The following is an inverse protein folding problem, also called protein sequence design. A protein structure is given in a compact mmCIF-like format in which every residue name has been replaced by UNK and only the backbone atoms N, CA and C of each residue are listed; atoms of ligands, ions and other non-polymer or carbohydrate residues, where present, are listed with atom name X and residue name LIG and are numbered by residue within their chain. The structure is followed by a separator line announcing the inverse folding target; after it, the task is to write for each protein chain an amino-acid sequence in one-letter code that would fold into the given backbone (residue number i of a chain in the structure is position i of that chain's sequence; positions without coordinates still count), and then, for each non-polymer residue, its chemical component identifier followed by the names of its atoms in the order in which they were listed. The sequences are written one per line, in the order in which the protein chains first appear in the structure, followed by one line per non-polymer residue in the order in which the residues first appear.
data_IF_240962072349
#
_entry.id   IF_240962072349
#
_cell.length_a   1.000
_cell.length_b   1.000
_cell.length_c   1.000
_cell.angle_alpha   90.00
_cell.angle_beta   90.00
_cell.angle_gamma   90.00
#
_symmetry.space_group_name_H-M   'P 1'
#
loop_
_entity.id
_entity.type
_entity.pdbx_description
1 polymer ?
#
# COMPACT_ATOMS: atom_id res chain seq x y z
N UNK A 1 55.93 -40.96 -42.73
CA UNK A 1 54.99 -40.54 -42.11
C UNK A 1 55.29 -39.11 -41.48
N UNK A 2 56.12 -37.91 -41.72
CA UNK A 2 56.22 -37.12 -41.07
C UNK A 2 55.78 -35.61 -41.40
N UNK A 3 55.29 -35.54 -42.32
CA UNK A 3 55.18 -34.07 -43.32
C UNK A 3 53.81 -33.52 -42.68
N UNK A 4 52.96 -34.73 -41.99
CA UNK A 4 50.99 -34.57 -41.83
C UNK A 4 51.48 -33.52 -40.19
N UNK A 5 52.32 -34.01 -39.40
CA UNK A 5 52.48 -33.40 -38.33
C UNK A 5 52.57 -31.80 -38.44
N UNK A 6 53.23 -31.75 -38.84
CA UNK A 6 54.48 -30.07 -38.98
C UNK A 6 53.05 -29.18 -39.43
N UNK A 7 52.31 -29.93 -40.63
CA UNK A 7 51.31 -28.84 -41.28
C UNK A 7 50.12 -28.81 -40.23
N UNK A 8 49.79 -30.07 -38.82
CA UNK A 8 49.06 -29.59 -37.99
C UNK A 8 48.94 -28.69 -37.00
N UNK A 9 50.31 -29.04 -36.61
CA UNK A 9 51.26 -27.61 -35.97
C UNK A 9 50.97 -26.40 -35.93
N UNK A 10 51.29 -26.02 -37.60
CA UNK A 10 51.33 -24.45 -37.88
C UNK A 10 49.77 -24.26 -37.97
N UNK A 11 49.13 -24.66 -38.13
CA UNK A 11 47.98 -24.54 -38.40
C UNK A 11 46.95 -24.24 -36.61
N UNK A 12 47.96 -24.94 -36.01
CA UNK A 12 47.20 -24.73 -34.53
C UNK A 12 47.88 -23.73 -33.73
N UNK A 13 49.24 -23.21 -34.01
CA UNK A 13 50.14 -22.13 -33.37
C UNK A 13 49.40 -21.00 -34.21
N UNK A 14 48.72 -20.79 -35.47
CA UNK A 14 48.22 -19.87 -36.37
C UNK A 14 46.32 -19.44 -35.31
N UNK A 15 45.56 -20.63 -35.25
CA UNK A 15 44.55 -20.37 -34.71
C UNK A 15 44.79 -19.36 -32.86
N UNK A 16 45.87 -20.38 -32.46
CA UNK A 16 45.87 -20.01 -30.60
C UNK A 16 46.47 -18.07 -30.88
N UNK A 17 47.36 -18.09 -31.66
CA UNK A 17 47.64 -17.12 -31.60
C UNK A 17 47.05 -15.58 -32.12
N UNK A 18 45.67 -16.03 -33.06
CA UNK A 18 45.00 -15.43 -33.31
C UNK A 18 43.79 -15.25 -32.24
N UNK A 19 43.57 -15.92 -31.96
CA UNK A 19 42.94 -16.25 -30.58
C UNK A 19 43.31 -15.28 -29.33
N UNK A 20 44.47 -15.21 -29.20
CA UNK A 20 45.25 -14.53 -27.96
C UNK A 20 45.31 -13.02 -28.45
N UNK A 21 45.24 -12.69 -29.79
CA UNK A 21 45.35 -11.34 -30.03
C UNK A 21 43.88 -10.63 -30.44
N UNK A 22 42.42 -11.81 -30.27
CA UNK A 22 41.43 -10.85 -30.33
C UNK A 22 41.22 -10.93 -29.13
N UNK A 23 41.79 -11.43 -27.73
CA UNK A 23 41.38 -11.44 -26.27
C UNK A 23 42.21 -10.44 -25.96
N UNK A 24 43.11 -9.78 -26.72
CA UNK A 24 44.24 -8.65 -25.81
C UNK A 24 43.50 -7.75 -26.24
N UNK A 25 42.74 -7.84 -27.42
CA UNK A 25 42.38 -6.10 -28.27
C UNK A 25 40.71 -5.92 -27.74
N UNK A 26 40.15 -6.90 -26.71
CA UNK A 26 39.04 -6.93 -26.37
C UNK A 26 39.16 -5.73 -24.61
N UNK A 27 40.47 -5.92 -24.22
CA UNK A 27 40.70 -5.05 -23.28
C UNK A 27 41.02 -3.90 -23.29
N UNK A 28 41.54 -3.20 -24.49
CA UNK A 28 42.02 -2.12 -24.56
C UNK A 28 41.42 -1.14 -25.31
N UNK A 29 40.33 -0.88 -25.12
CA UNK A 29 39.51 -0.30 -25.11
C UNK A 29 38.07 0.32 -23.74
N UNK A 30 38.36 1.19 -23.26
CA UNK A 30 37.44 1.66 -22.05
C UNK A 30 36.00 1.97 -22.97
N UNK A 31 35.88 0.94 -23.31
CA UNK A 31 34.22 0.76 -23.40
C UNK A 31 33.74 -0.27 -22.30
N UNK A 32 32.76 0.78 -22.01
CA UNK A 32 32.38 0.24 -20.87
C UNK A 32 32.22 -1.07 -21.11
N UNK A 33 32.40 -2.01 -20.39
CA UNK A 33 31.81 -3.57 -20.59
C UNK A 33 30.35 -3.16 -19.83
N UNK A 34 29.31 -3.55 -20.70
CA UNK A 34 28.07 -3.91 -20.77
C UNK A 34 28.17 -5.24 -20.32
N UNK A 35 28.08 -5.91 -18.97
CA UNK A 35 27.71 -6.89 -18.40
C UNK A 35 26.16 -6.55 -18.59
N UNK A 36 25.14 -6.88 -19.18
CA UNK A 36 23.61 -7.02 -19.56
C UNK A 36 23.33 -7.61 -18.21
N UNK A 37 22.34 -6.61 -17.42
CA UNK A 37 22.43 -7.15 -15.98
C UNK A 37 21.21 -8.23 -15.97
N UNK A 38 21.60 -9.58 -15.28
CA UNK A 38 20.99 -10.76 -15.97
C UNK A 38 19.84 -10.59 -16.37
N UNK A 39 19.13 -9.38 -15.27
CA UNK A 39 17.40 -9.19 -15.83
C UNK A 39 17.63 -7.53 -15.62
N UNK A 40 16.58 -6.47 -16.87
CA UNK A 40 16.25 -5.92 -16.52
C UNK A 40 14.87 -5.39 -16.48
N UNK A 41 14.24 -4.73 -15.63
CA UNK A 41 12.66 -4.38 -15.51
C UNK A 41 12.72 -3.15 -16.80
N UNK A 42 11.84 -3.79 -17.47
CA UNK A 42 11.11 -2.59 -18.22
C UNK A 42 9.95 -2.23 -18.29
N UNK A 43 9.92 -0.63 -18.48
CA UNK A 43 8.76 0.00 -18.23
C UNK A 43 8.35 0.22 -19.18
N UNK A 44 7.78 0.39 -20.61
CA UNK A 44 7.22 0.36 -21.55
C UNK A 44 6.81 1.66 -22.10
N UNK A 45 5.73 1.41 -20.80
CA UNK A 45 4.13 3.05 -20.86
C UNK A 45 4.84 3.76 -19.54
N UNK A 46 5.56 4.41 -19.44
CA UNK A 46 5.84 5.45 -18.12
C UNK A 46 4.36 6.13 -18.31
N UNK A 47 3.93 6.14 -16.89
CA UNK A 47 2.73 7.20 -17.06
C UNK A 47 3.17 7.70 -15.90
N UNK A 48 4.03 9.32 -15.74
CA UNK A 48 4.32 10.04 -14.52
C UNK A 48 3.18 10.01 -13.36
N UNK A 49 3.80 9.93 -12.29
CA UNK A 49 2.72 9.68 -11.10
C UNK A 49 2.46 8.90 -10.40
N UNK A 50 2.36 7.66 -11.52
CA UNK A 50 1.79 6.28 -11.33
C UNK A 50 2.73 5.03 -10.43
N UNK A 51 2.69 4.70 -9.35
CA UNK A 51 3.13 3.79 -9.00
C UNK A 51 3.62 2.27 -9.80
N UNK A 52 4.86 2.50 -10.55
CA UNK A 52 4.80 1.06 -11.04
C UNK A 52 4.42 -0.49 -10.56
N UNK A 53 4.09 -1.32 -11.37
CA UNK A 53 3.89 -2.51 -10.68
C UNK A 53 4.50 -3.66 -11.65
N UNK A 54 4.82 -4.98 -10.93
CA UNK A 54 4.92 -5.81 -12.22
C UNK A 54 3.99 -6.59 -13.16
N UNK A 55 3.93 -6.55 -14.20
CA UNK A 55 2.68 -6.90 -15.21
C UNK A 55 2.77 -8.39 -15.22
N UNK A 56 1.85 -8.93 -15.49
CA UNK A 56 1.80 -10.48 -16.14
C UNK A 56 2.80 -11.04 -16.68
N UNK A 57 3.68 -10.56 -17.47
CA UNK A 57 4.59 -10.60 -18.69
C UNK A 57 5.86 -10.12 -17.90
N UNK A 58 6.74 -11.24 -17.60
CA UNK A 58 7.91 -11.33 -17.13
C UNK A 58 9.00 -10.60 -17.68
N UNK A 59 9.52 -9.79 -16.63
CA UNK A 59 10.42 -8.92 -17.01
C UNK A 59 9.36 -7.41 -17.33
N UNK A 60 8.20 -7.04 -17.69
CA UNK A 60 7.81 -5.56 -17.96
C UNK A 60 7.21 -5.25 -16.98
N UNK A 61 7.02 -3.66 -16.05
CA UNK A 61 6.20 -3.11 -15.21
C UNK A 61 5.19 -2.45 -16.70
N UNK A 62 3.99 -2.28 -15.24
CA UNK A 62 2.78 -1.63 -15.75
C UNK A 62 2.24 0.00 -14.78
N UNK A 63 1.26 0.36 -14.84
CA UNK A 63 0.59 1.36 -14.05
C UNK A 63 0.01 0.39 -13.54
N UNK A 64 0.10 1.09 -11.55
CA UNK A 64 -0.93 0.49 -10.42
C UNK A 64 -2.50 1.68 -10.88
N UNK A 65 -3.37 1.14 -9.42
CA UNK A 65 -4.35 2.07 -9.61
C UNK A 65 -3.99 2.91 -8.42
N UNK A 66 -2.86 3.04 -7.78
CA UNK A 66 -2.27 4.39 -7.35
C UNK A 66 -1.35 5.33 -7.70
N UNK A 67 -1.72 6.15 -7.45
CA UNK A 67 -1.70 7.94 -7.98
C UNK A 67 -0.91 8.85 -7.00
N UNK A 68 0.05 9.23 -6.90
CA UNK A 68 0.90 10.25 -6.18
C UNK A 68 1.07 11.35 -7.20
N UNK A 69 0.47 12.28 -6.22
CA UNK A 69 1.06 13.96 -6.40
C UNK A 69 1.07 14.63 -5.30
N UNK A 70 2.77 15.53 -5.53
CA UNK A 70 2.66 15.91 -4.51
C UNK A 70 3.27 15.05 -3.41
N UNK A 71 2.32 15.61 -2.38
CA UNK A 71 2.51 14.96 -1.08
C UNK A 71 1.18 13.91 -0.96
N UNK A 72 0.19 14.02 -2.00
CA UNK A 72 -1.26 13.05 -1.90
C UNK A 72 -0.96 11.71 -2.99
N UNK A 73 -1.47 11.08 -2.10
CA UNK A 73 -1.49 9.35 -2.51
C UNK A 73 -3.28 9.38 -3.09
N UNK A 74 -3.44 9.31 -4.35
CA UNK A 74 -4.87 8.38 -4.82
C UNK A 74 -5.07 6.88 -4.69
N UNK A 75 -5.99 6.18 -4.86
CA UNK A 75 -6.39 5.22 -5.23
C UNK A 75 -7.56 5.13 -6.02
N UNK A 76 -7.41 4.59 -7.77
CA UNK A 76 -8.29 5.05 -8.40
C UNK A 76 -8.87 6.50 -8.60
N UNK A 77 -8.36 7.60 -8.28
CA UNK A 77 -8.45 8.84 -8.51
C UNK A 77 -7.20 9.71 -8.81
N UNK A 78 -6.81 10.52 -9.60
CA UNK A 78 -5.70 11.11 -10.49
C UNK A 78 -5.87 12.64 -10.07
N UNK A 79 -7.08 12.77 -8.88
CA UNK A 79 -7.06 14.19 -8.54
C UNK A 79 -7.31 14.75 -6.80
N UNK A 80 -6.41 13.56 -6.22
CA UNK A 80 -6.66 13.18 -4.98
C UNK A 80 -6.71 15.05 -3.77
N UNK A 81 -7.85 15.16 -3.49
CA UNK A 81 -8.30 16.47 -2.83
C UNK A 81 -7.92 16.39 -0.94
N UNK A 82 -7.18 15.13 -0.64
CA UNK A 82 -6.22 14.68 0.30
C UNK A 82 -5.47 14.22 0.67
N UNK A 83 -4.36 14.04 1.41
CA UNK A 83 -3.15 13.15 1.62
C UNK A 83 -3.31 12.21 1.19
N UNK A 84 -4.54 11.27 1.66
CA UNK A 84 -5.13 9.47 1.16
C UNK A 84 -6.29 9.92 0.72
N UNK A 85 -6.79 9.50 -0.75
CA UNK A 85 -8.03 9.45 -1.03
C UNK A 85 -8.28 8.40 -1.85
N UNK A 86 -9.20 7.49 -1.49
CA UNK A 86 -9.62 6.47 -1.70
C UNK A 86 -11.16 6.29 -3.10
N UNK A 87 -10.74 5.93 -4.39
CA UNK A 87 -12.11 6.56 -5.03
C UNK A 87 -13.16 5.21 -4.95
N UNK A 88 -13.44 4.80 -4.25
CA UNK A 88 -14.35 3.59 -3.96
C UNK A 88 -14.85 2.85 -2.14
N UNK A 89 -15.33 2.40 -2.01
CA UNK A 89 -14.94 1.54 -0.91
C UNK A 89 -13.99 0.97 -0.55
N UNK A 90 -14.14 1.28 0.83
CA UNK A 90 -12.54 0.57 1.63
C UNK A 90 -12.82 -0.59 2.86
N UNK A 91 -12.27 -1.55 2.33
CA UNK A 91 -12.71 -2.84 3.03
C UNK A 91 -11.81 -2.91 4.38
N UNK A 92 -11.90 -2.75 5.59
CA UNK A 92 -11.53 -3.16 6.63
C UNK A 92 -11.49 -4.73 6.98
N UNK A 93 -10.23 -5.31 7.23
CA UNK A 93 -10.13 -6.96 7.73
C UNK A 93 -10.92 -6.62 9.28
N UNK A 94 -12.48 -7.39 9.50
CA UNK A 94 -12.39 -7.75 10.49
C UNK A 94 -11.19 -8.28 11.45
N UNK A 95 -11.79 -7.76 12.94
CA UNK A 95 -10.79 -8.34 13.98
C UNK A 95 -12.11 -8.88 15.02
N UNK A 96 -11.50 -9.80 15.74
CA UNK A 96 -11.73 -10.27 16.76
C UNK A 96 -11.66 -9.47 18.26
N UNK A 97 -10.58 -8.83 17.76
CA UNK A 97 -9.22 -7.95 19.19
C UNK A 97 -8.95 -6.31 18.83
N UNK A 98 -8.94 -5.88 19.84
CA UNK A 98 -8.13 -4.81 19.83
C UNK A 98 -6.71 -4.90 19.67
N UNK A 99 -6.39 -3.89 18.64
CA UNK A 99 -5.07 -3.94 17.36
C UNK A 99 -3.93 -3.23 19.03
N UNK A 100 -2.95 -3.96 18.60
CA UNK A 100 -1.92 -3.34 19.57
C UNK A 100 -0.58 -3.67 18.75
N UNK A 101 -0.06 -2.02 19.36
CA UNK A 101 0.01 -0.95 20.09
C UNK A 101 -1.25 -0.24 19.69
N UNK A 102 -1.68 0.32 20.37
CA UNK A 102 -2.69 1.48 20.02
C UNK A 102 -2.44 2.67 20.08
N UNK A 103 -2.46 3.22 18.78
CA UNK A 103 -2.25 4.83 18.52
C UNK A 103 -3.12 6.06 18.26
N UNK A 104 -3.43 7.26 18.92
CA UNK A 104 -4.40 7.64 18.37
C UNK A 104 -4.76 8.05 17.12
N UNK A 105 -5.92 8.33 16.75
CA UNK A 105 -6.49 8.30 15.18
C UNK A 105 -6.48 7.02 14.58
N UNK A 106 -6.11 5.95 15.03
CA UNK A 106 -6.62 4.60 15.04
C UNK A 106 -7.78 3.80 14.75
N UNK A 107 -8.25 3.69 13.25
CA UNK A 107 -9.12 2.37 13.15
C UNK A 107 -9.48 1.40 12.41
N UNK A 108 -10.63 0.55 13.76
CA UNK A 108 -10.93 -0.90 13.10
C UNK A 108 -11.82 -1.58 13.30
N UNK A 109 -12.77 -2.00 12.34
CA UNK A 109 -13.75 -2.79 13.08
C UNK A 109 -13.99 -4.04 13.56
N UNK A 110 -14.59 -4.07 14.64
CA UNK A 110 -14.79 -5.70 15.39
C UNK A 110 -15.51 -6.20 15.05
N UNK A 111 -14.99 -7.36 14.68
CA UNK A 111 -16.65 -8.22 14.18
C UNK A 111 -17.39 -8.82 15.19
N UNK A 112 -16.78 -9.19 16.93
CA UNK A 112 -17.64 -9.51 17.46
C UNK A 112 -18.77 -8.57 18.13
N UNK A 113 -18.52 -7.21 18.11
CA UNK A 113 -19.58 -5.98 18.40
C UNK A 113 -20.33 -5.46 17.08
N UNK A 114 -19.84 -5.63 16.06
CA UNK A 114 -20.42 -4.93 14.45
C UNK A 114 -20.11 -3.37 14.63
N UNK A 115 -19.17 -3.09 15.10
CA UNK A 115 -19.00 -1.66 15.28
C UNK A 115 -17.49 -1.23 14.56
N UNK A 116 -17.29 0.44 14.17
CA UNK A 116 -16.10 0.84 14.06
C UNK A 116 -15.13 1.09 15.18
N UNK A 117 -14.33 1.09 16.12
CA UNK A 117 -13.42 1.16 17.00
C UNK A 117 -12.63 2.67 16.43
N UNK A 118 -12.73 3.75 17.18
CA UNK A 118 -10.91 4.70 16.93
C UNK A 118 -10.80 4.74 18.13
N UNK A 119 -8.99 4.62 18.03
CA UNK A 119 -8.43 5.14 19.63
C UNK A 119 -7.90 6.50 19.59
N UNK A 120 -9.21 7.65 20.16
CA UNK A 120 -9.38 8.74 20.53
C UNK A 120 -9.33 8.78 22.42
N UNK A 121 -9.78 9.95 22.68
CA UNK A 121 -9.78 10.52 24.23
C UNK A 121 -11.21 10.63 24.20
N UNK A 122 -11.82 9.93 25.09
CA UNK A 122 -13.03 10.18 25.58
C UNK A 122 -13.41 11.28 26.81
N UNK A 123 -15.05 11.82 26.68
CA UNK A 123 -15.24 12.72 27.48
C UNK A 123 -14.56 13.01 28.59
N UNK A 124 -13.51 12.78 29.62
CA UNK A 124 -12.64 12.77 30.67
C UNK A 124 -11.19 12.95 30.17
N UNK A 125 -11.32 12.98 28.93
CA UNK A 125 -9.41 13.08 28.47
C UNK A 125 -8.96 12.10 28.09
N UNK A 126 -9.29 10.64 28.55
CA UNK A 126 -8.44 9.58 28.64
C UNK A 126 -8.61 9.18 27.14
N UNK A 127 -7.56 8.39 26.42
CA UNK A 127 -6.81 7.77 25.51
C UNK A 127 -7.47 6.25 25.78
N UNK A 128 -8.87 5.74 25.07
CA UNK A 128 -8.72 4.72 24.85
C UNK A 128 -9.55 4.21 23.17
N UNK A 129 -10.11 2.66 23.54
CA UNK A 129 -10.82 2.55 21.94
C UNK A 129 -12.02 2.60 22.42
N UNK A 130 -12.87 3.66 21.68
CA UNK A 130 -14.16 3.89 21.40
C UNK A 130 -15.05 3.47 20.41
N UNK A 131 -16.17 3.33 20.73
CA UNK A 131 -17.13 3.36 18.93
C UNK A 131 -17.25 4.29 18.67
N UNK A 132 -16.87 4.46 17.48
CA UNK A 132 -17.11 5.53 16.18
C UNK A 132 -18.00 5.35 15.10
N UNK A 133 -18.52 4.37 14.99
CA UNK A 133 -19.55 4.04 13.80
C UNK A 133 -20.12 2.74 14.54
N UNK A 134 -21.05 2.47 13.46
CA UNK A 134 -21.90 1.08 13.41
C UNK A 134 -22.71 0.98 14.46
N UNK A 135 -23.36 -0.21 14.87
CA UNK A 135 -24.19 -0.69 15.42
C UNK A 135 -23.35 -1.64 16.65
N UNK A 136 -23.01 -1.06 17.44
CA UNK A 136 -22.26 -1.47 18.95
C UNK A 136 -23.65 -2.62 19.30
N UNK A 137 -23.34 -3.99 19.14
CA UNK A 137 -24.18 -5.27 20.31
C UNK A 137 -23.71 -5.04 21.39
N UNK A 138 -23.70 -4.04 22.13
CA UNK A 138 -23.76 -4.36 23.58
C UNK A 138 -25.26 -4.86 24.06
N UNK A 139 -24.68 -5.88 24.20
CA UNK A 139 -26.17 -7.01 24.97
C UNK A 139 -27.15 -5.55 24.97
N UNK A 140 -28.30 -5.27 24.68
CA UNK A 140 -28.89 -4.26 24.87
C UNK A 140 -29.33 -4.40 26.47
N UNK A 141 -29.04 -3.52 27.36
CA UNK A 141 -29.27 -3.08 28.42
C UNK A 141 -30.27 -3.42 28.79
N UNK A 142 -30.66 -4.22 29.60
CA UNK A 142 -32.00 -4.77 30.63
C UNK A 142 -32.27 -3.56 31.38
N UNK A 143 -31.53 -1.98 31.21
CA UNK A 143 -31.72 -0.76 31.90
C UNK A 143 -31.48 0.30 30.58
N UNK A 144 -32.49 0.17 29.61
CA UNK A 144 -32.80 1.49 29.14
C UNK A 144 -33.23 2.60 30.35
N UNK A 145 -32.44 3.12 30.95
CA UNK A 145 -32.25 3.85 31.76
C UNK A 145 -32.12 5.47 31.00
N UNK A 146 -32.65 6.37 30.99
CA UNK A 146 -32.26 7.17 30.01
C UNK A 146 -31.45 8.18 31.38
N UNK A 147 -30.14 7.87 30.56
CA UNK A 147 -29.60 8.85 32.04
C UNK A 147 -29.25 10.46 31.54
N UNK A 148 -29.75 10.83 30.07
CA UNK A 148 -30.09 12.23 29.52
C UNK A 148 -31.66 12.83 29.78
N UNK A 149 -31.81 13.52 30.14
CA UNK A 149 -33.33 14.14 30.09
C UNK A 149 -33.75 14.01 28.19
N UNK A 150 -34.51 13.41 28.28
CA UNK A 150 -35.29 13.91 26.87
C UNK A 150 -36.22 15.07 26.55
N UNK A 151 -35.80 16.13 26.40
CA UNK A 151 -36.62 17.65 26.01
C UNK A 151 -36.94 17.13 24.86
N UNK A 152 -38.23 17.20 24.51
CA UNK A 152 -39.16 17.15 23.20
C UNK A 152 -39.13 18.93 23.24
N UNK A 153 -39.04 19.81 22.46
CA UNK A 153 -38.80 21.35 22.13
C UNK A 153 -40.54 21.74 20.92
N UNK A 154 -40.70 22.67 20.97
CA UNK A 154 -42.01 23.01 20.24
C UNK A 154 -41.19 23.34 19.14
N UNK A 155 -42.07 23.51 17.98
CA UNK A 155 -41.15 23.53 15.91
C UNK A 155 -40.47 25.02 16.28
N UNK A 156 -40.51 25.62 16.88
CA UNK A 156 -39.17 26.79 17.24
C UNK A 156 -37.95 26.67 18.00
N UNK A 157 -38.15 25.25 18.93
CA UNK A 157 -36.90 25.36 19.65
C UNK A 157 -37.34 26.00 20.50
N UNK A 158 -37.77 26.93 20.92
CA UNK A 158 -38.51 27.85 22.00
C UNK A 158 -38.87 27.23 23.45
N UNK A 159 -39.71 26.53 23.07
CA UNK A 159 -40.50 25.75 24.48
C UNK A 159 -40.11 24.69 24.79
N UNK A 160 -39.87 23.85 25.97
CA UNK A 160 -40.02 22.69 26.26
C UNK A 160 -41.50 22.04 26.56
N UNK A 161 -41.72 21.47 25.79
CA UNK A 161 -43.32 20.52 25.47
C UNK A 161 -43.15 19.64 26.57
N UNK A 162 -42.28 18.80 26.56
CA UNK A 162 -42.34 17.36 27.69
C UNK A 162 -40.67 17.01 27.62
N UNK A 163 -40.45 17.32 29.06
CA UNK A 163 -39.34 16.36 29.61
C UNK A 163 -39.48 15.49 30.46
N UNK A 164 -38.69 14.34 30.13
CA UNK A 164 -39.01 12.94 31.35
C UNK A 164 -37.65 13.18 31.99
N UNK A 165 -37.60 13.60 33.01
CA UNK A 165 -36.83 13.09 34.26
C UNK A 165 -37.06 11.64 35.00
N UNK A 166 -35.81 11.26 35.42
CA UNK A 166 -35.80 10.41 36.70
C UNK A 166 -36.45 10.55 37.72
N UNK A 167 -37.16 10.22 38.28
CA UNK A 167 -37.32 9.95 39.82
C UNK A 167 -36.72 9.11 40.55
#
# INVERSE_FOLDING_TARGET
MEKRIIFTGFILSLIFSSLLIYSSYAQNINLPICVAPTRYLIWNSFKPNYVPIASYSSGILTSSPIYVFNNSVGIGTTNPQATLEVSGAIRFTPQTSTPTPAYEGMMYYNQNEGAFYCYMKDNAGLLGWLPCGGNVIIEQDIQRRLIAPVQILDANRTKLVLEITEE
#
